data_IF_679710739100
#
_entry.id   IF_679710739100
#
_cell.length_a   1.000
_cell.length_b   1.000
_cell.length_c   1.000
_cell.angle_alpha   90.00
_cell.angle_beta   90.00
_cell.angle_gamma   90.00
#
_symmetry.space_group_name_H-M   'P 1'
#
loop_
_entity.id
_entity.type
_entity.pdbx_description
1 polymer ?
#
# COMPACT_ATOMS: atom_id res chain seq x y z
N UNK A 1 -21.62 -11.69 26.37
CA UNK A 1 -20.97 -10.41 25.20
C UNK A 1 -20.26 -11.17 24.00
N UNK A 2 -19.24 -12.00 24.43
CA UNK A 2 -18.18 -12.47 23.19
C UNK A 2 -18.80 -13.66 21.96
N UNK A 3 -20.13 -14.18 22.68
CA UNK A 3 -21.22 -14.98 21.52
C UNK A 3 -21.89 -14.34 20.66
N UNK A 4 -21.91 -13.12 21.29
CA UNK A 4 -22.74 -12.12 20.61
C UNK A 4 -22.18 -11.49 19.37
N UNK A 5 -21.57 -11.30 19.31
CA UNK A 5 -20.30 -10.73 18.27
C UNK A 5 -19.90 -12.26 17.08
N UNK A 6 -19.87 -13.32 17.57
CA UNK A 6 -19.69 -14.23 17.18
C UNK A 6 -21.18 -14.80 15.65
N UNK A 7 -22.16 -14.07 16.43
CA UNK A 7 -23.86 -14.14 15.71
C UNK A 7 -23.88 -13.07 14.83
N UNK A 8 -23.08 -12.01 15.01
CA UNK A 8 -22.92 -10.85 14.10
C UNK A 8 -22.34 -10.73 13.75
N UNK A 9 -21.26 -11.32 13.42
CA UNK A 9 -19.81 -10.85 12.78
C UNK A 9 -19.92 -12.79 12.43
N UNK A 10 -20.53 -13.00 11.38
CA UNK A 10 -20.72 -14.17 10.31
C UNK A 10 -19.29 -13.85 9.23
N UNK A 11 -18.62 -14.73 8.79
CA UNK A 11 -17.77 -14.71 7.50
C UNK A 11 -18.82 -14.55 6.30
N UNK A 12 -19.79 -14.72 6.29
CA UNK A 12 -20.41 -14.51 5.17
C UNK A 12 -20.95 -12.98 5.32
N UNK A 13 -21.38 -12.56 6.54
CA UNK A 13 -21.81 -10.78 6.45
C UNK A 13 -20.14 -10.27 6.35
N UNK A 14 -19.03 -10.74 6.09
CA UNK A 14 -17.62 -10.27 6.39
C UNK A 14 -17.40 -9.70 5.02
N UNK A 15 -17.99 -11.54 4.11
CA UNK A 15 -17.52 -11.62 2.46
C UNK A 15 -18.72 -10.67 2.19
N UNK A 16 -19.57 -10.43 2.37
CA UNK A 16 -20.69 -9.54 1.50
C UNK A 16 -20.39 -8.10 2.17
N UNK A 17 -19.66 -7.51 2.89
CA UNK A 17 -19.20 -6.27 3.19
C UNK A 17 -18.09 -5.82 2.17
N UNK A 18 -17.02 -7.00 2.29
CA UNK A 18 -15.76 -7.05 1.31
C UNK A 18 -16.11 -6.64 -0.10
N UNK A 19 -17.19 -7.29 -0.80
CA UNK A 19 -18.11 -7.72 -1.83
C UNK A 19 -18.53 -6.01 -2.39
N UNK A 20 -19.01 -5.99 -1.69
CA UNK A 20 -19.84 -4.22 -1.57
C UNK A 20 -18.49 -3.20 -1.80
N UNK A 21 -17.63 -3.16 -0.87
CA UNK A 21 -16.80 -1.93 -1.10
C UNK A 21 -16.07 -1.87 -2.22
N UNK A 22 -15.93 -3.17 -2.68
CA UNK A 22 -15.24 -4.00 -3.76
C UNK A 22 -16.03 -3.27 -4.95
N UNK A 23 -17.27 -3.48 -5.15
CA UNK A 23 -17.83 -3.53 -6.30
C UNK A 23 -18.24 -1.71 -6.10
N UNK A 24 -17.82 -0.90 -5.16
CA UNK A 24 -18.34 1.06 -4.81
C UNK A 24 -17.00 1.43 -5.78
N UNK A 25 -15.61 0.65 -5.60
CA UNK A 25 -14.45 1.47 -5.28
C UNK A 25 -13.59 0.84 -6.40
N UNK A 26 -13.92 -0.45 -6.72
CA UNK A 26 -13.52 -1.13 -8.35
C UNK A 26 -13.32 -0.27 -9.43
N UNK A 27 -13.43 1.14 -10.10
CA UNK A 27 -13.28 1.34 -11.03
C UNK A 27 -12.09 1.38 -12.51
N UNK A 28 -11.52 0.84 -11.75
CA UNK A 28 -10.24 0.53 -12.92
C UNK A 28 -9.71 -0.81 -13.14
N UNK A 29 -9.96 -1.75 -14.17
CA UNK A 29 -9.48 -2.44 -15.26
C UNK A 29 -8.29 -2.35 -15.28
N UNK A 30 -7.14 -2.90 -14.54
CA UNK A 30 -5.69 -3.27 -14.43
C UNK A 30 -4.91 -4.14 -15.90
N UNK A 31 -5.81 -4.81 -16.61
CA UNK A 31 -5.47 -5.90 -17.77
C UNK A 31 -3.87 -6.06 -17.74
N UNK A 32 -3.39 -4.38 -18.10
CA UNK A 32 -1.56 -4.47 -19.14
C UNK A 32 -0.96 -4.20 -17.89
N UNK A 33 -0.68 -4.31 -16.25
CA UNK A 33 -0.11 -3.87 -15.26
C UNK A 33 1.17 -5.26 -15.50
N UNK A 34 0.97 -6.46 -15.50
CA UNK A 34 1.63 -7.57 -15.36
C UNK A 34 3.19 -7.18 -16.18
N UNK A 35 2.99 -7.07 -17.78
CA UNK A 35 3.69 -6.85 -19.15
C UNK A 35 4.95 -5.17 -18.14
N UNK A 36 4.47 -4.60 -17.34
CA UNK A 36 5.04 -3.37 -17.02
C UNK A 36 6.13 -3.03 -15.58
N UNK A 37 4.77 -4.17 -15.18
CA UNK A 37 5.93 -4.93 -13.62
C UNK A 37 7.26 -4.78 -14.04
N UNK A 38 7.99 -5.13 -15.16
CA UNK A 38 9.08 -5.47 -14.80
C UNK A 38 10.21 -4.09 -15.54
N UNK A 39 9.84 -2.87 -15.38
CA UNK A 39 10.16 -2.36 -15.42
C UNK A 39 10.75 -1.26 -14.63
N UNK A 40 9.49 -1.24 -12.93
CA UNK A 40 9.75 -1.14 -12.04
C UNK A 40 10.80 -1.29 -11.17
N UNK A 41 12.06 -0.87 -10.72
CA UNK A 41 13.28 -1.28 -9.96
C UNK A 41 12.52 -1.14 -7.93
N UNK A 42 11.62 -1.40 -8.02
CA UNK A 42 10.73 -1.91 -6.22
C UNK A 42 12.10 -2.21 -5.40
N UNK A 43 12.51 -3.70 -6.21
CA UNK A 43 13.71 -4.00 -5.21
C UNK A 43 14.86 -3.29 -4.93
N UNK A 44 15.50 -2.43 -6.16
CA UNK A 44 16.98 -1.26 -5.75
C UNK A 44 16.34 -0.61 -4.85
N UNK A 45 14.97 -0.03 -4.88
CA UNK A 45 14.17 0.84 -3.70
C UNK A 45 14.24 0.54 -2.46
N UNK A 46 13.68 -0.94 -2.30
CA UNK A 46 13.72 -1.64 -1.21
C UNK A 46 14.60 -1.81 -0.61
N UNK A 47 15.75 -2.00 -0.93
CA UNK A 47 17.04 -2.42 -0.42
C UNK A 47 18.12 -1.09 -0.49
N UNK A 48 17.14 0.23 -1.61
CA UNK A 48 18.26 1.52 -0.63
C UNK A 48 17.73 2.27 0.71
N UNK A 49 16.14 1.63 1.07
CA UNK A 49 15.90 2.31 2.16
C UNK A 49 15.81 1.42 3.37
N UNK A 50 16.35 0.17 2.94
CA UNK A 50 16.81 -0.83 4.16
C UNK A 50 16.75 -0.83 5.49
N UNK A 51 17.48 0.53 5.70
CA UNK A 51 17.67 0.57 7.69
C UNK A 51 16.68 1.16 8.24
N UNK A 52 15.28 2.11 7.09
CA UNK A 52 13.83 2.45 7.53
C UNK A 52 13.25 1.26 7.63
N UNK A 53 13.07 -0.01 6.86
CA UNK A 53 12.19 -1.35 6.76
C UNK A 53 12.64 -2.26 7.80
N UNK A 54 14.08 -1.96 8.48
CA UNK A 54 14.94 -2.63 9.60
C UNK A 54 14.23 -2.20 11.24
N UNK A 55 13.90 -0.63 11.08
CA UNK A 55 13.19 -0.18 11.90
C UNK A 55 11.89 -0.51 12.31
N UNK A 56 10.96 -0.41 11.21
CA UNK A 56 9.48 -0.73 10.63
C UNK A 56 9.31 -2.42 11.05
N UNK A 57 10.21 -3.71 10.76
CA UNK A 57 10.17 -4.88 10.61
C UNK A 57 10.34 -4.82 12.41
N UNK A 58 11.20 -4.27 13.13
CA UNK A 58 11.71 -4.19 14.57
C UNK A 58 10.03 -3.58 15.44
N UNK A 59 10.11 -2.34 15.47
CA UNK A 59 8.39 -1.91 15.75
C UNK A 59 7.42 -2.95 15.48
N UNK A 60 7.29 -3.64 14.59
CA UNK A 60 6.11 -4.72 14.20
C UNK A 60 6.08 -6.07 14.94
N UNK A 61 7.48 -6.22 15.01
CA UNK A 61 7.90 -7.85 15.99
C UNK A 61 7.50 -7.80 17.41
N UNK A 62 8.24 -6.15 18.17
CA UNK A 62 7.96 -6.37 19.38
C UNK A 62 6.49 -5.75 19.90
N UNK A 63 5.43 -5.57 19.11
CA UNK A 63 4.37 -5.27 18.97
C UNK A 63 3.38 -5.80 18.69
N UNK A 64 3.32 -6.47 18.23
CA UNK A 64 2.27 -7.79 17.59
C UNK A 64 2.77 -9.62 18.27
N UNK A 65 1.71 -10.15 18.45
CA UNK A 65 2.21 -11.66 19.15
C UNK A 65 2.39 -12.40 17.70
N UNK A 66 1.55 -12.01 16.76
CA UNK A 66 1.98 -12.44 15.39
C UNK A 66 2.83 -11.56 14.40
N UNK A 67 3.67 -12.34 14.44
CA UNK A 67 4.47 -11.77 13.22
C UNK A 67 4.31 -11.93 11.46
N UNK A 68 3.87 -10.64 11.00
CA UNK A 68 3.22 -10.62 9.01
C UNK A 68 4.30 -11.07 8.37
N UNK A 69 4.07 -11.48 7.20
CA UNK A 69 4.81 -12.05 6.45
C UNK A 69 5.92 -11.45 5.98
N UNK A 70 7.00 -10.70 6.18
CA UNK A 70 7.79 -9.74 5.53
C UNK A 70 8.61 -10.74 4.20
N UNK A 71 8.52 -9.54 3.25
CA UNK A 71 9.20 -10.17 1.56
C UNK A 71 10.79 -9.89 1.97
N UNK A 72 11.59 -11.27 1.28
CA UNK A 72 12.69 -11.57 1.55
C UNK A 72 13.49 -10.56 0.42
N UNK A 73 15.16 -10.09 0.41
CA UNK A 73 15.19 -9.58 -0.58
C UNK A 73 16.88 -9.44 -0.53
N UNK A 74 17.65 -10.29 -0.96
CA UNK A 74 19.06 -10.29 -1.00
C UNK A 74 19.76 -11.10 0.66
N UNK A 75 18.59 -12.23 1.36
CA UNK A 75 18.49 -12.80 2.14
C UNK A 75 17.68 -12.35 3.62
N UNK A 76 17.56 -10.76 3.58
CA UNK A 76 16.88 -10.42 4.66
C UNK A 76 15.47 -10.30 4.86
N UNK A 77 14.73 -10.63 5.46
CA UNK A 77 13.10 -11.27 5.73
C UNK A 77 12.33 -9.68 6.41
N UNK A 78 12.80 -8.20 6.32
CA UNK A 78 12.59 -7.50 6.57
C UNK A 78 11.81 -6.42 6.14
N UNK A 79 11.46 -6.66 4.77
CA UNK A 79 10.88 -5.81 3.82
C UNK A 79 8.81 -5.88 3.82
N UNK A 80 8.40 -4.72 3.10
CA UNK A 80 6.98 -4.98 3.60
C UNK A 80 6.42 -6.12 2.63
N UNK A 81 4.91 -6.74 3.64
CA UNK A 81 4.80 -7.70 3.04
C UNK A 81 4.22 -8.13 1.47
N UNK A 82 4.38 -9.04 0.93
CA UNK A 82 3.83 -9.34 -0.55
C UNK A 82 3.06 -8.19 -0.89
N UNK A 83 1.62 -8.34 -0.44
CA UNK A 83 0.53 -7.26 -0.75
C UNK A 83 1.02 -5.85 -0.58
N UNK A 84 1.63 -5.20 -0.09
CA UNK A 84 2.18 -4.19 0.48
C UNK A 84 3.09 -3.70 -0.93
N UNK A 85 4.12 -4.70 -1.06
CA UNK A 85 4.65 -4.85 -2.34
C UNK A 85 3.85 -4.31 -3.88
N UNK A 86 2.83 -5.34 -3.38
CA UNK A 86 1.90 -5.07 -5.58
C UNK A 86 1.59 -3.73 -5.36
N UNK A 87 0.76 -3.44 -4.43
CA UNK A 87 0.47 -1.96 -4.30
C UNK A 87 1.34 -0.74 -4.37
N UNK A 88 2.40 -0.70 -3.63
CA UNK A 88 3.63 -0.07 -4.73
C UNK A 88 3.92 0.01 -5.77
N UNK A 89 4.10 -1.25 -6.24
CA UNK A 89 4.17 -1.29 -7.79
C UNK A 89 3.11 -1.22 -9.10
N UNK A 90 1.74 -1.63 -8.19
CA UNK A 90 1.11 -1.20 -9.20
C UNK A 90 0.63 0.61 -8.84
N UNK A 91 1.08 0.81 -8.19
CA UNK A 91 0.75 2.94 -8.15
C UNK A 91 2.08 3.18 -8.95
N UNK A 92 2.93 3.09 -8.82
CA UNK A 92 4.13 2.89 -9.64
C UNK A 92 4.11 3.01 -11.06
N UNK A 93 3.18 1.95 -11.61
CA UNK A 93 3.03 1.46 -12.71
C UNK A 93 2.02 2.53 -13.37
N UNK A 94 1.08 2.64 -12.45
CA UNK A 94 0.09 3.89 -13.23
C UNK A 94 1.02 5.45 -13.04
N UNK A 95 1.67 5.52 -12.19
CA UNK A 95 1.89 6.89 -12.13
C UNK A 95 3.03 7.17 -13.39
N UNK A 96 3.80 6.03 -13.89
CA UNK A 96 4.45 6.19 -14.82
C UNK A 96 3.21 6.01 -16.29
N UNK A 97 2.70 6.02 -16.59
CA UNK A 97 1.56 5.61 -17.34
C UNK A 97 0.99 7.03 -18.10
N UNK A 98 1.07 7.76 -17.19
CA UNK A 98 0.73 9.35 -17.11
C UNK A 98 1.87 10.35 -17.63
N UNK A 99 1.65 11.50 -18.35
CA UNK A 99 2.65 12.66 -18.74
C UNK A 99 2.75 13.31 -17.27
N UNK A 100 4.05 13.57 -17.67
CA UNK A 100 4.52 14.38 -16.60
C UNK A 100 3.97 15.81 -15.87
N UNK A 101 3.58 16.04 -15.29
CA UNK A 101 3.06 17.25 -14.56
C UNK A 101 1.69 16.87 -15.03
N UNK A 102 0.76 15.61 -15.54
CA UNK A 102 -0.25 15.56 -15.70
C UNK A 102 -1.49 14.22 -14.77
N UNK A 103 -2.04 14.89 -13.78
CA UNK A 103 -2.71 13.86 -12.63
C UNK A 103 -2.36 13.33 -11.60
N UNK A 104 -2.83 12.72 -10.67
CA UNK A 104 -1.67 11.94 -9.18
C UNK A 104 -2.34 11.27 -9.02
N UNK A 105 -1.00 10.35 -9.04
CA UNK A 105 -1.24 8.87 -8.09
C UNK A 105 -1.11 9.10 -6.49
N UNK A 106 -2.31 8.48 -5.58
CA UNK A 106 -1.66 8.27 -4.67
C UNK A 106 -2.29 6.83 -3.75
N UNK A 107 -1.62 6.70 -2.80
CA UNK A 107 -2.02 5.11 -1.66
C UNK A 107 -2.50 6.08 -0.18
N UNK A 108 -3.87 5.92 -0.35
CA UNK A 108 -4.21 5.95 1.03
C UNK A 108 -4.31 4.69 1.88
N UNK A 109 -3.21 4.74 3.01
CA UNK A 109 -2.66 3.61 3.78
C UNK A 109 -2.30 4.90 5.11
N UNK A 110 -2.60 3.76 6.43
CA UNK A 110 -1.93 4.04 7.29
C UNK A 110 -0.69 3.44 7.86
N UNK A 111 -0.21 2.20 6.58
CA UNK A 111 1.23 1.51 7.22
C UNK A 111 2.22 2.18 7.26
N UNK A 112 2.80 2.00 7.87
CA UNK A 112 4.30 2.58 8.68
C UNK A 112 5.43 1.82 7.53
N UNK A 113 5.10 0.88 6.80
CA UNK A 113 5.61 0.43 5.59
C UNK A 113 6.06 1.44 4.46
N UNK A 114 4.74 2.35 4.34
CA UNK A 114 4.46 3.20 3.35
C UNK A 114 5.11 4.65 3.23
N UNK A 115 4.65 4.87 5.34
CA UNK A 115 4.68 6.33 5.35
C UNK A 115 6.02 6.75 5.54
N UNK A 116 6.47 5.89 6.27
CA UNK A 116 7.88 6.26 6.50
C UNK A 116 8.96 6.60 5.26
N UNK A 117 8.81 6.13 4.15
CA UNK A 117 9.12 6.47 2.82
C UNK A 117 8.38 7.02 2.03
N UNK A 118 7.12 7.27 2.23
CA UNK A 118 6.25 8.81 1.36
C UNK A 118 7.08 9.43 0.59
N UNK A 119 8.02 10.23 1.38
CA UNK A 119 8.41 10.79 0.46
C UNK A 119 9.09 10.67 -0.76
N UNK A 120 10.16 9.47 -0.83
CA UNK A 120 11.27 8.91 -1.46
C UNK A 120 10.23 8.05 -2.18
N UNK A 121 8.95 7.76 -2.21
CA UNK A 121 7.93 7.10 -3.48
C UNK A 121 7.59 7.83 -4.53
N UNK A 122 7.27 9.11 -3.58
CA UNK A 122 7.31 10.19 -4.42
C UNK A 122 7.98 10.62 -5.60
N UNK A 123 9.28 10.72 -4.91
CA UNK A 123 10.28 11.57 -5.66
C UNK A 123 10.61 10.49 -6.90
N UNK A 124 10.38 9.31 -6.62
CA UNK A 124 11.28 7.68 -7.53
C UNK A 124 10.40 7.06 -8.16
N UNK A 125 9.01 7.06 -7.90
CA UNK A 125 8.16 6.47 -8.34
C UNK A 125 6.74 7.55 -8.74
N UNK A 126 6.56 8.53 -7.97
CA UNK A 126 5.80 9.76 -8.92
C UNK A 126 4.33 9.52 -7.96
N UNK A 127 4.01 8.70 -7.26
CA UNK A 127 3.14 8.51 -6.48
C UNK A 127 2.73 9.25 -4.68
N UNK A 128 1.80 9.52 -4.37
CA UNK A 128 1.90 10.14 -3.11
C UNK A 128 1.21 9.11 -1.96
N UNK A 129 1.83 9.45 -0.78
CA UNK A 129 0.93 8.38 0.42
C UNK A 129 0.11 9.16 1.08
N UNK A 130 -0.90 8.73 1.44
CA UNK A 130 -2.15 9.84 2.53
C UNK A 130 -2.52 8.81 3.24
N UNK A 131 -2.09 9.52 4.79
CA UNK A 131 -1.91 8.84 6.31
C UNK A 131 -3.83 9.15 6.69
N UNK A 132 -3.87 10.20 6.59
CA UNK A 132 -5.06 10.72 7.44
C UNK A 132 -6.35 11.39 6.37
N UNK A 133 -7.47 11.83 6.99
CA UNK A 133 -8.51 12.39 6.54
C UNK A 133 -8.11 13.89 5.60
N UNK A 134 -7.16 14.64 6.49
CA UNK A 134 -7.14 15.97 6.01
C UNK A 134 -6.00 15.88 5.11
N UNK A 135 -5.32 15.19 5.08
CA UNK A 135 -4.44 14.93 3.41
C UNK A 135 -5.16 14.08 2.40
N UNK A 136 -5.96 13.66 2.67
CA UNK A 136 -7.15 13.51 1.45
C UNK A 136 -8.34 14.31 1.05
N UNK A 137 -8.37 14.86 2.05
CA UNK A 137 -9.36 16.14 1.87
C UNK A 137 -8.58 17.48 0.99
N UNK A 138 -7.37 17.23 1.35
CA UNK A 138 -6.70 18.43 0.42
C UNK A 138 -6.26 18.13 -1.16
N UNK A 139 -6.32 16.78 -1.58
CA UNK A 139 -6.13 15.81 -2.71
C UNK A 139 -7.37 15.51 -3.58
N UNK A 140 -8.43 15.32 -3.01
CA UNK A 140 -9.88 15.45 -3.44
C UNK A 140 -10.53 16.67 -3.60
N UNK A 141 -9.94 18.13 -2.79
CA UNK A 141 -10.38 19.01 -2.86
C UNK A 141 -9.48 20.10 -3.38
N UNK A 142 -8.75 19.89 -4.79
CA UNK A 142 -7.92 20.62 -5.12
C UNK A 142 -8.92 21.78 -5.82
N UNK A 143 -8.91 23.20 -4.39
CA UNK A 143 -10.23 24.22 -5.60
C UNK A 143 -10.93 24.60 -4.36
N UNK A 144 -11.35 24.87 -2.98
CA UNK A 144 -12.28 25.45 -2.45
C UNK A 144 -11.37 27.23 -1.72
#
# INVERSE_FOLDING_TARGET
>A
ERSSWDETVSEKFLQERVSSIISIFNNWDGDDLESVSNKIDLEVFLTNHRDIFRVVDQHKREHKEDIPARTEIGGESIYPEKGDCDIMTSAAIIADSFSIGVGSVAVATRDSDFKLVSRALEEEFGFGVIGDLQQLNKLAYLDS
#
